data_IF_541700372440
#
_entry.id   IF_541700372440
#
_cell.length_a   1.000
_cell.length_b   1.000
_cell.length_c   1.000
_cell.angle_alpha   90.00
_cell.angle_beta   90.00
_cell.angle_gamma   90.00
#
_symmetry.space_group_name_H-M   'P 1'
#
loop_
_entity.id
_entity.type
_entity.pdbx_description
1 polymer ?
#
# COMPACT_ATOMS: atom_id res chain seq x y z
N UNK A 1 36.60 -38.75 -15.23
CA UNK A 1 36.50 -37.29 -13.53
C UNK A 1 35.05 -36.65 -13.50
N UNK A 2 34.61 -37.00 -12.36
CA UNK A 2 33.05 -36.72 -11.95
C UNK A 2 32.70 -35.25 -11.73
N UNK A 3 31.21 -35.18 -12.00
CA UNK A 3 31.03 -33.50 -11.88
C UNK A 3 30.98 -33.28 -10.72
N UNK A 4 31.21 -34.04 -9.42
CA UNK A 4 31.50 -33.78 -7.90
C UNK A 4 32.90 -33.00 -8.21
N UNK A 5 33.77 -34.03 -8.49
CA UNK A 5 35.14 -33.49 -8.61
C UNK A 5 35.38 -32.11 -8.95
N UNK A 6 34.86 -31.70 -10.39
CA UNK A 6 35.00 -30.80 -11.37
C UNK A 6 34.23 -29.16 -10.15
N UNK A 7 33.31 -29.81 -9.94
CA UNK A 7 32.43 -28.36 -8.53
C UNK A 7 33.24 -28.33 -7.30
N UNK A 8 34.06 -29.33 -6.84
CA UNK A 8 34.85 -28.94 -5.82
C UNK A 8 36.23 -28.58 -6.49
N UNK A 9 36.83 -28.41 -7.14
CA UNK A 9 37.90 -27.83 -7.86
C UNK A 9 37.46 -26.56 -8.26
N UNK A 10 36.31 -26.08 -9.03
CA UNK A 10 35.72 -24.94 -9.47
C UNK A 10 35.19 -24.03 -7.96
N UNK A 11 34.76 -24.94 -7.27
CA UNK A 11 34.43 -23.88 -5.93
C UNK A 11 35.71 -23.85 -4.44
N UNK A 12 36.75 -24.56 -4.68
CA UNK A 12 38.02 -24.12 -4.12
C UNK A 12 38.62 -22.79 -4.91
N UNK A 13 38.90 -23.36 -6.25
CA UNK A 13 39.40 -22.19 -7.24
C UNK A 13 38.77 -20.56 -6.89
N UNK A 14 37.46 -20.54 -6.82
CA UNK A 14 36.53 -19.52 -6.81
C UNK A 14 36.87 -18.69 -5.10
N UNK A 15 36.46 -19.73 -4.07
CA UNK A 15 37.26 -19.41 -2.90
C UNK A 15 38.25 -18.83 -2.81
N UNK A 16 39.75 -19.06 -3.67
CA UNK A 16 40.82 -18.97 -3.32
C UNK A 16 41.07 -17.42 -3.84
N UNK A 17 40.45 -17.08 -5.03
CA UNK A 17 40.79 -15.59 -5.80
C UNK A 17 39.68 -15.00 -4.79
N UNK A 18 40.21 -14.47 -4.02
CA UNK A 18 39.93 -13.38 -3.42
C UNK A 18 39.61 -11.82 -3.89
N UNK A 19 38.73 -12.46 -5.08
CA UNK A 19 38.16 -10.89 -5.88
C UNK A 19 37.08 -10.20 -4.35
N UNK A 20 37.24 -8.62 -4.29
CA UNK A 20 36.41 -8.28 -3.60
C UNK A 20 35.05 -8.41 -4.26
N UNK A 21 34.12 -8.42 -3.73
CA UNK A 21 32.58 -8.84 -4.30
C UNK A 21 33.01 -7.38 -4.83
N UNK A 22 32.22 -7.04 -6.31
CA UNK A 22 31.57 -5.72 -7.16
C UNK A 22 30.68 -5.00 -5.93
N UNK A 23 31.25 -4.12 -5.89
CA UNK A 23 30.50 -2.79 -5.15
C UNK A 23 28.95 -2.69 -5.39
N UNK A 24 28.66 -3.04 -6.81
CA UNK A 24 27.85 -2.84 -7.75
C UNK A 24 26.55 -4.07 -7.39
N UNK A 25 27.38 -5.44 -6.82
CA UNK A 25 26.83 -6.65 -6.79
C UNK A 25 25.77 -6.47 -5.33
N UNK A 26 26.47 -5.59 -4.36
CA UNK A 26 26.42 -5.09 -2.76
C UNK A 26 25.42 -4.18 -2.62
N UNK A 27 25.39 -3.28 -3.71
CA UNK A 27 23.91 -2.41 -4.21
C UNK A 27 23.24 -2.87 -4.70
N UNK A 28 23.04 -3.90 -5.72
CA UNK A 28 21.71 -4.64 -6.31
C UNK A 28 21.32 -5.55 -4.99
N UNK A 29 22.20 -6.28 -3.99
CA UNK A 29 21.68 -7.41 -2.76
C UNK A 29 20.91 -6.28 -2.11
N UNK A 30 21.74 -4.65 -1.48
CA UNK A 30 21.06 -4.59 -0.57
C UNK A 30 19.54 -3.41 -1.23
N UNK A 31 19.59 -3.05 -2.13
CA UNK A 31 18.28 -2.40 -3.01
C UNK A 31 17.62 -3.38 -3.02
N UNK A 32 17.61 -4.55 -3.24
CA UNK A 32 17.29 -5.98 -3.38
C UNK A 32 16.64 -6.01 -2.40
N UNK A 33 17.22 -6.36 -0.70
CA UNK A 33 16.73 -6.96 0.52
C UNK A 33 15.86 -5.73 0.73
N UNK A 34 15.81 -4.57 0.28
CA UNK A 34 15.39 -3.35 1.31
C UNK A 34 13.89 -3.13 0.42
N UNK A 35 13.89 -3.99 -1.31
CA UNK A 35 12.31 -4.16 -1.70
C UNK A 35 11.58 -5.44 -1.43
N UNK A 36 12.39 -6.46 -0.85
CA UNK A 36 11.69 -7.29 -0.42
C UNK A 36 11.46 -7.77 1.00
N UNK A 37 12.01 -6.81 1.79
CA UNK A 37 11.70 -6.36 3.71
C UNK A 37 10.18 -5.58 3.29
N UNK A 38 10.17 -4.36 2.35
CA UNK A 38 8.93 -3.94 1.55
C UNK A 38 7.90 -4.78 1.16
N UNK A 39 7.93 -5.97 0.27
CA UNK A 39 7.14 -7.00 -0.11
C UNK A 39 6.82 -8.20 0.92
N UNK A 40 7.68 -7.95 2.16
CA UNK A 40 7.14 -9.13 3.10
C UNK A 40 6.18 -8.37 4.20
N UNK A 41 6.50 -6.62 4.65
CA UNK A 41 5.59 -6.25 5.34
C UNK A 41 4.37 -5.67 4.88
N UNK A 42 4.07 -6.27 3.09
CA UNK A 42 2.71 -5.71 2.41
C UNK A 42 1.88 -7.65 2.64
N UNK A 43 3.26 -8.49 2.68
CA UNK A 43 2.25 -9.80 2.56
C UNK A 43 1.77 -10.09 4.25
N UNK A 44 2.49 -9.45 4.95
CA UNK A 44 1.95 -9.70 6.50
C UNK A 44 0.25 -9.11 7.41
N UNK A 45 -0.32 -8.43 5.94
CA UNK A 45 -1.42 -7.57 6.35
C UNK A 45 -2.65 -8.92 6.77
N UNK A 46 -2.35 -10.00 7.37
CA UNK A 46 -2.95 -11.32 6.67
C UNK A 46 -2.62 -12.12 7.86
N UNK A 47 -1.31 -12.51 8.11
CA UNK A 47 -1.20 -13.78 9.57
C UNK A 47 0.15 -13.40 10.06
N UNK A 48 0.13 -13.40 11.71
CA UNK A 48 1.04 -13.04 12.09
C UNK A 48 2.02 -14.42 12.78
N UNK A 49 2.96 -13.62 13.88
CA UNK A 49 3.85 -14.45 13.91
C UNK A 49 5.04 -13.27 14.90
N UNK A 50 4.77 -13.58 16.05
CA UNK A 50 5.54 -12.67 16.91
C UNK A 50 6.86 -13.39 16.92
N UNK A 51 8.21 -12.24 17.65
CA UNK A 51 9.10 -12.71 17.67
C UNK A 51 9.71 -11.90 18.86
N UNK A 52 9.66 -12.27 20.60
CA UNK A 52 10.31 -11.45 21.44
C UNK A 52 12.15 -11.39 21.45
N UNK A 53 12.28 -10.48 22.10
CA UNK A 53 13.77 -10.24 23.09
C UNK A 53 14.41 -8.69 22.88
N UNK A 54 14.71 -8.20 23.93
CA UNK A 54 14.57 -8.61 25.23
C UNK A 54 14.70 -6.94 25.81
N UNK A 55 14.25 -6.70 26.95
CA UNK A 55 14.47 -5.59 28.01
C UNK A 55 15.31 -4.44 27.82
N UNK A 56 14.83 -3.81 28.46
CA UNK A 56 15.67 -2.48 29.32
C UNK A 56 14.71 -1.71 29.92
N UNK A 57 14.65 -2.02 31.28
CA UNK A 57 14.07 -1.12 32.47
C UNK A 57 14.25 0.33 32.51
N UNK A 58 13.52 1.32 32.94
CA UNK A 58 13.37 2.55 33.24
C UNK A 58 12.64 2.92 34.38
N UNK A 59 12.55 3.30 35.29
CA UNK A 59 11.50 3.73 36.37
C UNK A 59 10.58 4.94 36.03
N UNK A 60 9.45 4.67 36.43
CA UNK A 60 8.60 5.69 35.97
C UNK A 60 8.99 6.62 37.41
N UNK A 61 9.63 8.29 36.85
CA UNK A 61 9.37 8.67 38.27
C UNK A 61 7.74 10.24 37.58
N UNK A 62 7.12 9.77 38.52
CA UNK A 62 5.56 10.96 38.53
C UNK A 62 6.50 12.20 38.81
N UNK A 63 5.93 13.20 38.40
CA UNK A 63 6.09 14.70 38.80
C UNK A 63 4.31 14.86 38.62
N UNK A 64 3.58 15.38 39.55
CA UNK A 64 2.76 15.96 39.64
C UNK A 64 2.94 17.55 39.76
N UNK A 65 2.95 18.13 38.36
CA UNK A 65 2.70 19.42 38.22
C UNK A 65 1.21 19.66 37.69
N UNK A 66 0.34 20.36 37.73
CA UNK A 66 -0.70 20.82 37.14
C UNK A 66 -0.46 22.10 35.94
N UNK A 67 -0.53 21.39 34.89
CA UNK A 67 -0.47 22.26 33.75
C UNK A 67 -1.45 23.56 33.67
N UNK A 68 -0.63 24.73 33.19
CA UNK A 68 -1.57 26.17 33.21
C UNK A 68 -2.29 25.76 31.83
N UNK A 69 -3.22 26.44 31.76
CA UNK A 69 -3.95 26.40 30.68
C UNK A 69 -3.42 27.25 29.33
N UNK A 70 -2.69 26.05 28.42
CA UNK A 70 -2.26 26.86 26.96
C UNK A 70 -3.08 28.15 26.37
N UNK A 71 -2.27 29.17 26.70
CA UNK A 71 -2.86 30.46 26.07
C UNK A 71 -2.25 30.48 24.46
N UNK A 72 -2.79 30.01 23.56
CA UNK A 72 -2.40 30.08 22.20
C UNK A 72 -1.66 31.75 21.46
N UNK A 73 -0.55 31.31 21.23
CA UNK A 73 0.12 32.50 21.02
C UNK A 73 0.05 32.16 19.14
N UNK A 74 -0.19 32.92 18.81
CA UNK A 74 -0.07 33.20 17.31
C UNK A 74 0.84 32.72 16.76
N UNK A 75 1.27 31.19 16.39
CA UNK A 75 2.00 30.56 15.15
C UNK A 75 2.04 31.16 14.22
N UNK A 76 3.02 31.89 13.90
CA UNK A 76 3.44 32.27 12.64
C UNK A 76 3.67 31.12 11.67
N UNK A 77 2.21 30.72 11.07
CA UNK A 77 2.50 29.12 10.20
C UNK A 77 3.78 29.01 9.14
N UNK A 78 4.90 28.61 9.45
CA UNK A 78 5.70 28.60 8.76
C UNK A 78 5.90 28.87 7.20
N UNK A 79 6.98 29.21 6.74
CA UNK A 79 6.97 29.48 5.52
C UNK A 79 6.81 28.64 4.60
N UNK A 80 5.76 27.88 3.67
CA UNK A 80 5.82 26.75 2.86
C UNK A 80 7.12 26.78 2.05
N UNK A 81 8.01 25.35 1.83
CA UNK A 81 8.75 25.32 0.83
C UNK A 81 8.40 25.50 -0.51
N UNK A 82 9.41 25.79 -1.36
CA UNK A 82 9.23 26.21 -2.50
C UNK A 82 8.30 24.82 -3.42
N UNK A 83 7.62 25.06 -4.06
CA UNK A 83 6.65 23.84 -4.46
C UNK A 83 6.24 23.35 -3.87
N UNK A 84 5.69 23.68 -2.79
CA UNK A 84 4.50 23.09 -2.04
C UNK A 84 3.58 24.34 -1.64
N UNK A 85 2.43 23.40 -1.53
CA UNK A 85 1.24 24.32 -1.45
C UNK A 85 -0.16 23.85 -0.53
N UNK A 86 -0.75 24.75 0.23
CA UNK A 86 -1.74 24.33 1.68
C UNK A 86 -3.01 24.64 0.98
N UNK A 87 -3.20 22.87 0.71
CA UNK A 87 -4.13 22.36 0.42
C UNK A 87 -5.45 21.50 1.66
N UNK A 88 -6.27 21.53 1.82
CA UNK A 88 -7.07 20.65 2.88
C UNK A 88 -7.54 19.57 2.04
N UNK A 89 -6.68 18.57 1.93
CA UNK A 89 -7.27 17.57 0.62
C UNK A 89 -7.37 15.73 1.62
N UNK A 90 -8.26 15.68 1.80
CA UNK A 90 -9.04 14.40 1.76
C UNK A 90 -9.10 13.06 0.66
N UNK A 91 -8.02 12.02 0.73
CA UNK A 91 -8.56 10.99 -0.13
C UNK A 91 -9.72 10.36 0.17
N UNK A 92 -10.35 10.62 -1.06
CA UNK A 92 -11.67 10.27 -1.32
C UNK A 92 -11.64 9.22 -2.85
N UNK A 93 -11.56 7.87 -2.90
CA UNK A 93 -11.44 6.92 -3.69
C UNK A 93 -12.65 6.99 -4.20
N UNK A 94 -12.99 6.33 -5.53
CA UNK A 94 -14.33 6.40 -6.15
C UNK A 94 -14.28 4.79 -6.89
N UNK A 95 -15.43 4.49 -7.03
CA UNK A 95 -15.46 2.76 -7.61
C UNK A 95 -16.72 3.25 -8.91
N UNK A 96 -16.14 3.62 -10.25
CA UNK A 96 -17.27 4.23 -11.23
C UNK A 96 -18.08 3.18 -11.75
N UNK A 97 -17.98 1.99 -10.91
CA UNK A 97 -18.94 0.72 -11.17
C UNK A 97 -19.82 0.38 -10.31
N UNK A 98 -21.09 0.24 -10.21
CA UNK A 98 -22.01 -0.23 -8.82
C UNK A 98 -22.43 -1.50 -9.08
N UNK A 99 -22.11 -2.98 -8.36
CA UNK A 99 -22.25 -3.85 -8.83
C UNK A 99 -24.27 -3.75 -8.26
N UNK A 100 -24.81 -4.84 -9.15
CA UNK A 100 -26.48 -4.75 -9.31
C UNK A 100 -26.29 -6.27 -8.06
N UNK A 101 -25.79 -7.22 -7.84
CA UNK A 101 -25.52 -8.42 -7.27
C UNK A 101 -24.01 -8.63 -6.26
N UNK A 102 -24.32 -8.74 -5.45
CA UNK A 102 -23.13 -9.62 -4.35
C UNK A 102 -23.50 -11.05 -3.70
N UNK A 103 -22.53 -12.19 -4.00
CA UNK A 103 -22.76 -13.09 -2.82
C UNK A 103 -23.22 -12.15 -1.53
N UNK A 104 -24.26 -13.04 -0.76
CA UNK A 104 -24.79 -12.26 0.22
C UNK A 104 -24.11 -12.68 1.81
N UNK A 105 -23.24 -13.56 1.49
CA UNK A 105 -22.12 -13.84 2.52
C UNK A 105 -21.16 -12.78 2.78
N UNK A 106 -20.74 -12.31 1.49
CA UNK A 106 -19.47 -10.90 1.69
C UNK A 106 -20.63 -9.55 2.32
N UNK A 107 -21.54 -9.65 2.00
CA UNK A 107 -22.33 -8.56 2.76
C UNK A 107 -22.04 -6.89 1.71
N UNK A 108 -22.42 -6.07 2.65
CA UNK A 108 -23.19 -4.80 1.31
C UNK A 108 -22.04 -3.38 1.88
N UNK A 109 -21.05 -3.52 2.44
CA UNK A 109 -20.19 -2.66 2.04
C UNK A 109 -18.55 -3.59 1.69
N UNK A 110 -18.58 -3.16 1.15
CA UNK A 110 -17.13 -2.79 -0.31
C UNK A 110 -16.33 -1.71 0.44
N UNK A 111 -14.99 -2.05 0.57
CA UNK A 111 -14.10 -1.18 0.15
C UNK A 111 -13.77 -0.44 -0.93
N UNK A 112 -13.25 0.57 -1.13
CA UNK A 112 -12.84 1.02 -2.51
C UNK A 112 -11.51 1.83 -2.11
N UNK A 113 -10.61 1.32 -3.15
CA UNK A 113 -8.73 1.28 -3.06
C UNK A 113 -8.52 1.94 -4.36
N UNK A 114 -7.53 2.11 -4.94
CA UNK A 114 -7.02 3.00 -5.01
C UNK A 114 -5.42 2.55 -5.86
N UNK A 115 -5.37 1.90 -7.02
CA UNK A 115 -3.64 0.85 -7.58
C UNK A 115 -3.26 1.64 -8.61
N UNK A 116 -2.56 2.92 -8.55
CA UNK A 116 -1.98 3.22 -9.66
C UNK A 116 -3.14 3.87 -10.37
N UNK A 117 -3.53 4.30 -12.08
CA UNK A 117 -4.91 4.67 -12.30
C UNK A 117 -5.62 3.42 -12.41
N UNK A 118 -5.71 2.82 -11.48
CA UNK A 118 -7.37 1.62 -11.77
C UNK A 118 -7.94 1.65 -10.68
N UNK A 119 -9.14 1.70 -10.42
CA UNK A 119 -9.96 1.75 -9.21
C UNK A 119 -10.32 -0.03 -8.89
N UNK A 120 -9.89 -0.03 -7.51
CA UNK A 120 -10.67 -1.31 -6.94
C UNK A 120 -11.53 -1.54 -5.77
N UNK A 121 -12.92 -2.36 -6.29
CA UNK A 121 -13.72 -2.40 -5.55
C UNK A 121 -13.35 -3.89 -4.72
N UNK A 122 -13.11 -4.17 -3.57
CA UNK A 122 -13.09 -5.39 -2.72
C UNK A 122 -14.38 -5.24 -1.45
N UNK A 123 -14.62 -6.66 -1.42
CA UNK A 123 -15.34 -7.18 -0.19
C UNK A 123 -14.85 -8.46 0.51
N UNK A 124 -14.32 -8.65 1.24
CA UNK A 124 -13.76 -9.13 2.37
C UNK A 124 -14.32 -9.60 3.70
N UNK A 125 -14.98 -11.00 3.58
CA UNK A 125 -15.37 -11.88 4.89
C UNK A 125 -14.90 -12.69 5.14
N UNK A 126 -14.44 -13.23 6.48
CA UNK A 126 -14.25 -14.52 6.77
C UNK A 126 -12.97 -15.24 6.10
N UNK A 127 -12.00 -14.18 5.51
CA UNK A 127 -10.81 -14.77 4.59
C UNK A 127 -11.53 -14.84 2.98
N UNK A 128 -12.81 -14.94 2.75
CA UNK A 128 -13.18 -14.63 1.73
C UNK A 128 -12.98 -13.18 0.69
N UNK A 129 -12.72 -13.11 -0.41
CA UNK A 129 -12.15 -11.85 -1.11
C UNK A 129 -13.22 -12.05 -2.30
N UNK A 130 -13.53 -11.38 -2.98
CA UNK A 130 -13.92 -10.51 -3.91
C UNK A 130 -13.73 -9.11 -4.63
N UNK A 131 -12.87 -8.87 -5.48
CA UNK A 131 -12.45 -7.98 -5.79
C UNK A 131 -12.75 -7.56 -7.59
N UNK A 132 -13.31 -6.14 -7.74
CA UNK A 132 -13.12 -5.77 -9.15
C UNK A 132 -12.73 -4.73 -9.16
N UNK A 133 -11.33 -4.86 -10.25
CA UNK A 133 -9.95 -3.59 -10.87
C UNK A 133 -10.74 -3.15 -11.84
N UNK A 134 -10.97 -1.66 -12.13
CA UNK A 134 -11.42 -1.00 -13.77
C UNK A 134 -10.27 -0.36 -13.48
N UNK A 135 -9.46 0.09 -15.20
CA UNK A 135 -8.61 1.38 -15.18
C UNK A 135 -7.93 0.80 -16.56
N UNK A 136 -6.89 1.35 -17.17
CA UNK A 136 -6.24 1.98 -18.16
C UNK A 136 -5.27 0.70 -18.36
N UNK A 137 -4.54 -0.04 -17.08
CA UNK A 137 -3.38 -0.66 -16.77
C UNK A 137 -4.02 -1.84 -16.82
N UNK A 138 -3.71 -2.88 -17.91
CA UNK A 138 -4.25 -4.25 -17.63
C UNK A 138 -3.71 -5.02 -16.03
N UNK A 139 -4.63 -5.38 -15.62
CA UNK A 139 -4.35 -6.21 -14.19
C UNK A 139 -4.01 -7.49 -14.52
N UNK A 140 -2.49 -7.74 -13.67
CA UNK A 140 -1.96 -8.98 -13.34
C UNK A 140 -3.04 -9.90 -12.74
N UNK A 141 -2.79 -10.92 -13.42
CA UNK A 141 -3.09 -12.15 -12.62
C UNK A 141 -2.44 -12.79 -11.28
N UNK A 142 -3.47 -13.15 -10.45
CA UNK A 142 -2.42 -12.97 -9.14
C UNK A 142 -2.79 -14.48 -8.52
N UNK A 143 -2.45 -15.32 -9.45
CA UNK A 143 -2.33 -17.15 -9.13
C UNK A 143 -1.77 -17.63 -10.61
N UNK A 144 -1.40 -18.58 -10.24
CA UNK A 144 -0.82 -19.89 -11.53
C UNK A 144 -2.14 -20.54 -11.63
N UNK A 145 -2.49 -20.48 -12.96
CA UNK A 145 -3.71 -21.17 -13.31
C UNK A 145 -3.33 -22.79 -13.58
N UNK A 146 -4.68 -23.17 -13.22
CA UNK A 146 -5.02 -24.64 -13.51
C UNK A 146 -5.86 -24.76 -14.49
N UNK A 147 -6.94 -23.95 -14.70
CA UNK A 147 -7.68 -23.95 -16.42
C UNK A 147 -8.09 -22.90 -16.89
N UNK A 148 -8.22 -22.33 -18.07
CA UNK A 148 -7.95 -21.26 -18.79
C UNK A 148 -9.34 -21.36 -19.75
N UNK A 149 -10.05 -20.75 -20.09
CA UNK A 149 -11.42 -20.57 -21.16
C UNK A 149 -11.95 -19.02 -21.48
N UNK A 150 -12.66 -19.22 -22.71
CA UNK A 150 -13.14 -17.77 -23.07
C UNK A 150 -14.27 -18.08 -22.93
N UNK A 151 -15.05 -17.10 -22.06
CA UNK A 151 -16.68 -16.58 -22.44
C UNK A 151 -17.21 -15.57 -22.38
N UNK A 152 -18.32 -15.37 -22.47
CA UNK A 152 -18.82 -13.20 -22.15
C UNK A 152 -19.03 -12.70 -21.01
N UNK A 153 -19.01 -11.46 -21.10
CA UNK A 153 -19.07 -10.68 -20.08
C UNK A 153 -20.29 -9.76 -20.67
N UNK A 154 -21.78 -9.70 -20.42
CA UNK A 154 -22.51 -8.98 -21.26
C UNK A 154 -22.45 -8.97 -22.72
N UNK A 155 -22.25 -9.80 -23.05
CA UNK A 155 -21.65 -9.87 -25.24
C UNK A 155 -20.31 -9.14 -25.14
N UNK A 156 -19.65 -8.66 -24.41
CA UNK A 156 -17.98 -8.52 -24.69
C UNK A 156 -17.36 -9.76 -24.23
N UNK A 157 -15.99 -10.50 -25.09
CA UNK A 157 -15.23 -11.45 -25.46
C UNK A 157 -14.57 -11.21 -23.50
N UNK A 158 -14.96 -12.54 -22.98
CA UNK A 158 -13.79 -12.54 -21.62
C UNK A 158 -13.01 -13.60 -21.51
N UNK A 159 -11.80 -13.66 -20.73
CA UNK A 159 -11.34 -14.47 -20.01
C UNK A 159 -11.43 -15.06 -18.83
N UNK A 160 -11.68 -16.18 -18.74
CA UNK A 160 -12.02 -16.75 -17.56
C UNK A 160 -10.26 -17.86 -17.19
N UNK A 161 -10.11 -17.52 -15.35
CA UNK A 161 -8.88 -18.28 -14.67
C UNK A 161 -9.15 -18.96 -13.80
N UNK A 162 -8.99 -20.47 -13.28
CA UNK A 162 -9.47 -20.90 -12.17
C UNK A 162 -8.01 -21.23 -11.70
N UNK A 163 -8.06 -21.42 -10.75
CA UNK A 163 -6.78 -22.35 -9.92
C UNK A 163 -7.21 -22.85 -8.26
N UNK A 164 -6.66 -23.78 -7.62
CA UNK A 164 -6.69 -24.46 -6.07
C UNK A 164 -7.48 -25.07 -6.64
N UNK A 165 -7.02 -26.31 -5.56
CA UNK A 165 -7.85 -27.85 -6.18
C UNK A 165 -9.05 -28.29 -4.75
N UNK A 166 -9.83 -27.40 -4.24
CA UNK A 166 -10.84 -27.55 -3.04
C UNK A 166 -11.35 -26.22 -2.56
N UNK A 167 -12.70 -26.18 -2.16
CA UNK A 167 -13.10 -24.81 -1.31
C UNK A 167 -12.72 -24.23 -0.41
N UNK A 168 -12.19 -22.92 -0.48
CA UNK A 168 -11.68 -22.30 0.80
C UNK A 168 -9.72 -21.91 -0.10
N UNK A 169 -9.40 -22.45 -0.89
CA UNK A 169 -7.91 -22.45 -2.05
C UNK A 169 -8.71 -22.01 -3.31
N UNK A 170 -9.69 -21.69 -3.85
CA UNK A 170 -10.21 -21.74 -4.90
C UNK A 170 -10.17 -20.34 -5.37
N UNK A 171 -9.26 -20.00 -6.66
CA UNK A 171 -9.08 -18.99 -7.12
C UNK A 171 -10.37 -18.72 -8.51
N UNK A 172 -10.81 -17.69 -8.91
CA UNK A 172 -11.02 -17.70 -9.63
C UNK A 172 -11.55 -16.05 -10.46
N UNK A 173 -10.81 -15.45 -11.33
CA UNK A 173 -10.96 -14.72 -12.26
C UNK A 173 -11.14 -14.51 -13.56
N UNK A 174 -12.07 -13.28 -13.84
CA UNK A 174 -12.42 -13.00 -14.80
C UNK A 174 -12.30 -11.85 -15.43
N UNK A 175 -11.71 -11.44 -17.08
CA UNK A 175 -11.06 -10.17 -16.97
C UNK A 175 -11.45 -10.03 -18.44
N UNK A 176 -12.02 -9.01 -19.13
CA UNK A 176 -12.41 -8.29 -19.99
C UNK A 176 -12.07 -6.85 -20.42
N UNK A 177 -11.80 -6.85 -21.59
CA UNK A 177 -11.76 -5.02 -21.86
C UNK A 177 -13.45 -4.40 -22.36
N UNK A 178 -13.45 -3.22 -21.53
CA UNK A 178 -14.42 -2.67 -21.54
C UNK A 178 -13.85 -1.44 -22.37
N UNK A 179 -14.86 -1.33 -23.73
CA UNK A 179 -14.13 -0.50 -25.09
C UNK A 179 -15.00 0.69 -24.40
N UNK A 180 -16.14 0.96 -23.81
CA UNK A 180 -16.65 2.37 -23.56
C UNK A 180 -15.70 3.16 -22.74
N UNK A 181 -14.97 2.70 -21.85
CA UNK A 181 -13.83 3.55 -20.42
C UNK A 181 -12.39 3.24 -21.16
N UNK A 182 -12.20 2.60 -22.54
CA UNK A 182 -10.92 2.46 -23.09
C UNK A 182 -9.89 1.92 -22.13
N UNK A 183 -10.50 1.03 -21.58
CA UNK A 183 -9.84 0.01 -19.77
C UNK A 183 -10.07 -0.67 -19.96
N UNK A 184 -9.85 -1.88 -18.87
CA UNK A 184 -9.53 -3.50 -18.15
C UNK A 184 -10.31 -3.39 -17.14
N UNK A 185 -10.97 -4.40 -17.35
CA UNK A 185 -11.84 -4.89 -15.77
C UNK A 185 -11.40 -6.53 -15.59
N UNK A 186 -11.03 -6.36 -13.90
CA UNK A 186 -11.04 -8.12 -13.65
C UNK A 186 -11.74 -7.95 -12.18
N UNK A 187 -12.33 -9.15 -12.11
CA UNK A 187 -13.08 -9.48 -11.14
C UNK A 187 -12.61 -10.62 -10.76
N UNK A 188 -12.07 -10.88 -9.57
CA UNK A 188 -11.34 -11.99 -9.00
C UNK A 188 -11.80 -11.95 -7.61
N UNK A 189 -11.77 -13.53 -7.58
CA UNK A 189 -12.01 -14.40 -6.08
C UNK A 189 -11.17 -14.87 -5.90
N UNK A 190 -10.85 -15.18 -4.18
CA UNK A 190 -10.44 -15.92 -3.57
C UNK A 190 -10.87 -16.68 -2.22
N UNK A 191 -11.24 -17.70 -2.21
CA UNK A 191 -12.15 -18.64 -1.01
C UNK A 191 -13.22 -19.38 -1.82
N UNK A 192 -14.27 -19.22 -1.25
CA UNK A 192 -15.53 -20.55 -1.32
C UNK A 192 -15.55 -20.00 -2.61
N UNK A 193 -16.27 -19.23 -3.43
CA UNK A 193 -16.86 -18.56 -4.37
C UNK A 193 -16.55 -19.65 -5.87
N UNK A 194 -17.79 -19.89 -6.58
CA UNK A 194 -18.01 -20.28 -7.77
C UNK A 194 -17.72 -19.89 -8.94
N UNK A 195 -17.00 -20.24 -10.43
CA UNK A 195 -16.89 -19.30 -11.31
C UNK A 195 -18.31 -18.81 -12.05
N UNK A 196 -19.25 -19.86 -11.50
CA UNK A 196 -20.37 -18.65 -11.84
C UNK A 196 -21.74 -17.79 -10.89
N UNK A 197 -20.56 -17.77 -9.73
CA UNK A 197 -20.81 -16.62 -9.00
C UNK A 197 -19.93 -15.49 -9.15
N UNK A 198 -18.85 -15.99 -9.34
CA UNK A 198 -18.02 -15.15 -9.96
C UNK A 198 -18.18 -14.11 -10.96
N UNK A 199 -18.71 -15.03 -12.21
CA UNK A 199 -19.18 -14.48 -13.75
C UNK A 199 -20.66 -13.68 -13.16
N UNK A 200 -21.03 -14.03 -12.25
CA UNK A 200 -23.07 -13.57 -11.90
C UNK A 200 -22.22 -11.94 -11.42
N UNK A 201 -21.51 -11.90 -10.46
CA UNK A 201 -21.03 -10.62 -10.14
C UNK A 201 -20.09 -9.73 -11.37
N UNK A 202 -19.58 -10.19 -12.57
CA UNK A 202 -19.15 -9.76 -13.05
C UNK A 202 -19.90 -9.00 -14.23
N UNK A 203 -21.19 -9.74 -14.34
CA UNK A 203 -22.20 -9.25 -15.86
C UNK A 203 -22.74 -8.25 -14.52
N UNK A 204 -22.73 -8.12 -13.44
CA UNK A 204 -23.59 -7.95 -13.00
C UNK A 204 -22.99 -5.58 -12.28
N UNK A 205 -22.03 -5.73 -13.12
CA UNK A 205 -20.88 -4.76 -12.89
C UNK A 205 -21.28 -3.83 -13.89
N UNK A 206 -22.36 -4.19 -14.44
CA UNK A 206 -22.54 -3.01 -16.25
C UNK A 206 -23.39 -2.01 -15.51
N UNK A 207 -22.92 -0.52 -15.47
CA UNK A 207 -23.75 0.38 -16.27
C UNK A 207 -24.85 0.96 -14.95
N UNK A 208 -25.10 0.18 -14.47
CA UNK A 208 -25.94 1.06 -13.30
C UNK A 208 -25.87 2.02 -12.95
N UNK A 209 -26.70 2.76 -13.18
CA UNK A 209 -26.86 4.54 -12.74
C UNK A 209 -26.73 4.77 -11.63
N UNK A 210 -25.02 4.56 -10.96
CA UNK A 210 -24.63 4.97 -9.70
C UNK A 210 -22.92 4.60 -10.10
N UNK A 211 -22.07 5.30 -8.97
CA UNK A 211 -20.79 4.95 -8.79
C UNK A 211 -20.68 4.34 -6.99
N UNK A 212 -19.83 4.35 -6.81
CA UNK A 212 -19.36 4.05 -4.92
C UNK A 212 -17.98 4.85 -4.95
N UNK A 213 -18.95 5.71 -3.72
CA UNK A 213 -18.04 6.65 -3.19
C UNK A 213 -17.12 5.71 -2.01
N UNK A 214 -15.95 5.66 -1.80
CA UNK A 214 -15.41 5.39 -1.07
C UNK A 214 -15.84 4.96 0.59
N UNK A 215 -16.11 3.85 0.86
CA UNK A 215 -16.19 4.09 2.53
C UNK A 215 -15.17 3.78 3.67
N UNK A 216 -14.07 3.46 2.63
CA UNK A 216 -12.85 3.15 3.50
C UNK A 216 -11.88 4.86 3.28
N UNK A 217 -12.51 5.73 4.11
CA UNK A 217 -11.69 6.69 3.97
C UNK A 217 -10.35 6.66 4.93
N UNK A 218 -9.09 7.27 4.30
CA UNK A 218 -7.78 7.24 5.01
C UNK A 218 -7.99 8.15 6.23
N UNK A 219 -7.82 7.38 7.49
CA UNK A 219 -7.65 8.24 8.87
C UNK A 219 -6.80 9.62 8.97
N UNK A 220 -6.77 9.96 8.06
CA UNK A 220 -6.03 11.57 8.22
C UNK A 220 -6.20 12.53 7.03
N UNK A 221 -6.00 13.63 6.90
CA UNK A 221 -6.14 14.46 5.21
C UNK A 221 -4.80 15.51 5.81
N UNK A 222 -4.66 15.73 4.67
CA UNK A 222 -3.12 16.86 4.00
C UNK A 222 -3.95 17.78 4.26
N UNK A 223 -3.30 19.07 4.90
CA UNK A 223 -3.04 20.02 5.01
C UNK A 223 -2.20 20.55 4.49
N UNK A 224 -0.97 20.25 3.35
CA UNK A 224 0.19 20.74 2.87
C UNK A 224 0.31 19.50 1.89
N UNK A 225 0.98 19.58 1.13
CA UNK A 225 1.24 18.97 -0.54
C UNK A 225 2.36 19.16 -1.40
N UNK A 226 3.21 18.60 -1.93
CA UNK A 226 3.90 19.14 -2.82
C UNK A 226 3.12 19.40 -4.30
N UNK A 227 3.46 20.08 -5.02
CA UNK A 227 2.89 20.42 -6.41
C UNK A 227 3.03 19.73 -7.07
N UNK A 228 2.21 19.04 -8.01
CA UNK A 228 1.71 18.33 -9.50
C UNK A 228 1.95 17.00 -8.95
N UNK A 229 1.84 16.21 -7.74
CA UNK A 229 1.36 15.19 -7.15
C UNK A 229 -0.26 14.49 -7.54
N UNK A 230 0.02 13.27 -7.55
CA UNK A 230 -1.44 12.43 -7.72
C UNK A 230 -1.55 11.59 -6.80
N UNK A 231 -2.96 10.86 -6.33
CA UNK A 231 -2.63 9.58 -5.75
C UNK A 231 -1.94 8.48 -6.79
N UNK A 232 -1.84 7.85 -6.20
CA UNK A 232 -0.84 6.78 -6.89
C UNK A 232 -1.40 5.49 -5.94
N UNK A 233 -1.66 5.34 -4.71
CA UNK A 233 -2.22 4.23 -4.71
C UNK A 233 -3.15 4.81 -3.10
N UNK A 234 -4.31 4.04 -2.39
CA UNK A 234 -4.91 4.62 -1.42
C UNK A 234 -5.82 3.06 -1.33
N UNK A 235 -5.68 3.35 0.26
CA UNK A 235 -6.29 1.97 0.92
C UNK A 235 -6.47 2.95 2.44
N UNK A 236 -7.34 1.58 3.45
CA UNK A 236 -7.90 2.56 4.57
C UNK A 236 -6.99 2.90 5.30
N UNK A 237 -5.31 2.85 5.33
CA UNK A 237 -4.37 2.93 6.14
C UNK A 237 -3.41 3.78 5.66
N UNK A 238 -3.24 3.10 4.20
CA UNK A 238 -2.45 3.89 3.64
C UNK A 238 -3.16 4.73 2.66
N UNK A 239 -2.13 5.89 2.10
CA UNK A 239 -2.14 6.67 1.05
C UNK A 239 -0.59 7.05 0.60
N UNK A 240 -0.64 6.98 -1.11
CA UNK A 240 0.74 7.10 -1.57
C UNK A 240 0.62 8.36 -2.87
N UNK A 241 1.64 9.03 -2.18
CA UNK A 241 1.57 10.64 -3.46
C UNK A 241 2.48 9.94 -4.79
N UNK A 242 2.78 10.89 -6.06
CA UNK A 242 3.21 10.40 -7.11
C UNK A 242 3.51 11.37 -7.74
N UNK A 243 4.49 11.92 -8.42
CA UNK A 243 4.24 13.06 -10.08
C UNK A 243 3.10 12.37 -10.97
N UNK A 244 2.29 13.33 -11.26
CA UNK A 244 1.25 13.05 -12.65
C UNK A 244 1.71 12.16 -13.76
N UNK A 245 3.36 12.03 -13.90
CA UNK A 245 3.86 11.62 -14.96
C UNK A 245 4.25 10.10 -14.57
N UNK A 246 4.20 9.37 -13.58
CA UNK A 246 4.49 8.28 -13.19
C UNK A 246 3.51 7.22 -12.95
N UNK A 247 2.35 7.83 -12.96
CA UNK A 247 0.93 6.69 -12.81
C UNK A 247 0.40 5.84 -13.52
N UNK A 248 1.75 5.00 -14.23
CA UNK A 248 1.66 3.17 -14.72
C UNK A 248 1.61 2.41 -13.38
N UNK A 249 2.18 2.08 -12.61
CA UNK A 249 2.47 1.44 -11.38
C UNK A 249 1.72 1.13 -10.65
N UNK A 250 0.88 -0.05 -10.73
CA UNK A 250 0.55 -0.71 -9.61
C UNK A 250 0.73 -0.75 -7.77
N UNK A 251 2.22 -1.19 -7.77
CA UNK A 251 2.47 -0.74 -6.45
C UNK A 251 3.01 0.36 -5.68
N UNK A 252 2.79 0.41 -4.92
CA UNK A 252 2.72 1.62 -3.77
C UNK A 252 4.06 2.22 -4.01
N UNK A 253 4.37 3.78 -4.32
CA UNK A 253 5.54 4.10 -4.43
C UNK A 253 5.48 5.75 -3.99
N UNK A 254 6.38 6.20 -3.89
CA UNK A 254 6.48 7.70 -3.67
C UNK A 254 6.22 8.16 -2.25
N UNK A 255 5.75 9.39 -2.44
CA UNK A 255 5.37 9.47 -0.75
C UNK A 255 4.50 9.50 0.04
N UNK A 256 4.92 8.39 0.92
CA UNK A 256 3.05 7.84 1.19
C UNK A 256 3.51 7.70 2.70
N UNK A 257 2.24 7.90 3.18
CA UNK A 257 1.60 7.93 4.43
C UNK A 257 0.96 6.21 5.25
N UNK A 258 1.55 6.00 6.21
CA UNK A 258 0.54 5.02 6.34
C UNK A 258 0.37 5.15 8.23
N UNK A 259 -0.64 4.57 8.72
CA UNK A 259 -1.62 4.73 9.91
C UNK A 259 -0.92 2.94 10.13
N UNK A 260 -0.55 2.46 11.28
CA UNK A 260 -0.56 1.24 11.62
C UNK A 260 -0.72 1.09 13.32
N UNK A 261 -1.37 -0.07 14.02
CA UNK A 261 -1.46 -0.55 15.67
C UNK A 261 -0.65 -0.97 16.08
N UNK A 262 0.81 0.09 15.77
CA UNK A 262 2.18 -0.06 16.28
C UNK A 262 2.57 0.24 17.42
N UNK A 263 3.32 -0.13 18.57
CA UNK A 263 3.64 1.19 19.33
C UNK A 263 4.82 1.58 18.55
N UNK A 264 5.49 3.10 19.21
CA UNK A 264 6.12 3.97 18.54
C UNK A 264 7.65 3.22 19.38
N UNK A 265 8.46 2.88 18.51
CA UNK A 265 9.71 2.52 18.69
C UNK A 265 10.66 3.63 18.06
N UNK A 266 11.33 4.49 18.72
CA UNK A 266 12.46 5.36 18.33
C UNK A 266 13.48 4.78 17.79
N UNK A 267 13.87 5.41 16.27
CA UNK A 267 15.16 5.37 15.61
C UNK A 267 15.65 6.39 15.05
N UNK A 268 16.43 6.75 14.76
CA UNK A 268 17.41 8.26 13.94
C UNK A 268 17.43 9.18 14.93
N UNK A 269 16.99 10.34 14.02
CA UNK A 269 16.95 11.88 14.64
C UNK A 269 15.64 11.79 15.44
N UNK A 270 15.82 12.13 16.76
CA UNK A 270 14.61 12.75 17.66
C UNK A 270 13.94 14.07 17.38
N UNK A 271 12.70 14.37 16.62
CA UNK A 271 12.41 14.97 16.22
C UNK A 271 11.12 15.58 16.96
N UNK A 272 10.31 16.61 17.13
CA UNK A 272 8.51 16.75 17.16
C UNK A 272 8.26 17.49 16.15
N UNK A 273 6.57 17.11 15.84
CA UNK A 273 5.59 17.10 14.95
C UNK A 273 4.59 17.51 15.59
N UNK A 274 4.19 18.34 15.09
CA UNK A 274 3.32 18.98 15.78
C UNK A 274 2.25 18.41 17.24
N UNK A 275 3.35 18.85 17.94
CA UNK A 275 3.39 18.91 19.10
C UNK A 275 3.73 17.25 19.79
N UNK A 276 3.94 16.22 18.81
CA UNK A 276 4.34 14.69 19.43
C UNK A 276 5.78 14.63 18.80
N UNK A 277 6.50 13.29 19.59
CA UNK A 277 7.49 12.90 19.46
C UNK A 277 7.51 12.06 17.97
N UNK A 278 8.96 12.39 17.10
CA UNK A 278 8.54 11.83 16.04
C UNK A 278 10.48 10.87 16.10
N UNK A 279 10.29 10.65 14.90
CA UNK A 279 11.51 9.90 14.59
C UNK A 279 11.66 10.12 13.37
N UNK A 280 13.18 10.51 12.79
CA UNK A 280 12.98 10.58 11.73
C UNK A 280 14.71 9.73 11.20
N UNK A 281 14.63 9.68 9.75
CA UNK A 281 15.81 8.94 9.00
C UNK A 281 15.70 9.31 7.73
N UNK A 282 16.40 10.20 7.45
CA UNK A 282 16.17 11.04 5.80
C UNK A 282 17.27 10.18 5.31
N UNK A 283 18.17 9.62 4.98
CA UNK A 283 18.67 8.43 4.45
C UNK A 283 18.12 7.29 3.78
N UNK A 284 17.17 6.91 4.87
CA UNK A 284 16.09 5.75 4.55
C UNK A 284 14.97 5.95 3.79
N UNK A 285 14.74 7.77 3.79
CA UNK A 285 13.71 8.24 3.81
C UNK A 285 12.01 8.03 4.91
N UNK A 286 12.48 7.70 5.94
CA UNK A 286 10.98 7.51 6.84
C UNK A 286 11.10 8.39 7.85
N UNK A 287 9.99 8.76 8.11
CA UNK A 287 9.51 9.90 9.46
C UNK A 287 8.79 8.81 9.93
N UNK A 288 8.92 8.62 11.38
CA UNK A 288 7.66 7.80 12.42
C UNK A 288 7.34 8.52 13.56
N UNK A 289 5.95 8.92 13.30
CA UNK A 289 5.52 10.17 14.43
C UNK A 289 4.13 9.03 15.43
N UNK A 290 4.63 9.25 16.91
CA UNK A 290 3.64 8.34 17.80
C UNK A 290 2.63 9.36 17.70
N UNK A 291 0.91 8.52 17.77
CA UNK A 291 -0.65 9.07 17.91
C UNK A 291 -1.13 8.42 18.77
N UNK A 292 0.01 7.82 19.97
CA UNK A 292 -0.61 7.31 21.21
C UNK A 292 -1.49 5.99 21.33
N UNK A 293 -0.11 4.71 20.72
CA UNK A 293 -0.67 3.33 20.45
C UNK A 293 -0.78 2.98 18.96
N UNK A 294 -0.48 3.74 18.54
CA UNK A 294 -0.68 3.68 16.93
C UNK A 294 0.53 4.61 16.03
N UNK A 295 0.77 4.48 15.19
CA UNK A 295 2.27 5.31 14.74
C UNK A 295 1.59 5.51 13.20
N UNK A 296 1.98 7.03 13.22
CA UNK A 296 1.93 7.49 11.96
C UNK A 296 3.15 7.48 11.15
N UNK A 297 3.38 6.78 9.65
CA UNK A 297 4.70 6.54 9.12
C UNK A 297 4.32 7.35 7.83
N UNK A 298 5.43 8.27 7.69
CA UNK A 298 5.75 8.84 6.38
C UNK A 298 6.71 8.15 5.85
N UNK A 299 7.04 7.83 4.35
CA UNK A 299 8.18 6.97 3.82
C UNK A 299 8.39 7.24 2.09
N UNK A 300 9.24 7.62 2.11
CA UNK A 300 9.69 7.95 0.14
C UNK A 300 11.03 7.17 -0.09
N UNK A 301 11.05 7.38 -1.49
CA UNK A 301 12.36 7.11 -1.71
C UNK A 301 13.05 8.35 -2.24
N UNK A 302 14.30 8.26 -1.13
CA UNK A 302 15.36 9.79 -1.20
C UNK A 302 15.57 10.19 -2.88
N UNK A 303 16.43 9.13 -3.57
CA UNK A 303 17.00 9.27 -4.58
C UNK A 303 15.58 9.49 -5.73
N UNK A 304 14.10 9.53 -5.13
CA UNK A 304 13.19 10.01 -6.42
C UNK A 304 12.79 10.95 -5.86
N UNK A 305 12.65 11.23 -4.28
CA UNK A 305 11.79 12.20 -3.59
C UNK A 305 12.51 13.03 -2.64
N UNK A 306 13.83 13.65 -3.64
CA UNK A 306 15.05 14.45 -2.11
C UNK A 306 14.29 15.41 -1.19
N UNK A 307 13.13 14.67 -0.33
CA UNK A 307 12.86 15.94 0.71
C UNK A 307 14.16 16.33 1.28
N UNK A 308 14.08 17.29 1.86
CA UNK A 308 14.78 18.29 2.71
C UNK A 308 14.37 17.51 4.28
N UNK A 309 14.88 18.04 5.40
CA UNK A 309 14.07 17.74 6.92
C UNK A 309 12.99 18.77 6.78
N UNK A 310 13.19 20.12 6.34
CA UNK A 310 12.27 20.68 6.56
C UNK A 310 10.85 20.68 5.79
N UNK A 311 11.58 20.02 4.65
CA UNK A 311 10.19 19.69 3.92
C UNK A 311 8.98 18.55 4.63
N UNK A 312 9.88 17.54 4.86
CA UNK A 312 9.26 16.23 5.55
C UNK A 312 8.91 16.83 6.86
N UNK A 313 9.20 18.04 7.66
CA UNK A 313 8.57 18.04 9.15
C UNK A 313 7.20 18.99 8.30
N UNK A 314 7.41 19.99 7.12
CA UNK A 314 6.32 20.58 7.16
C UNK A 314 5.18 19.52 6.23
N UNK A 315 5.33 18.74 5.70
CA UNK A 315 4.04 18.01 4.89
C UNK A 315 3.35 16.81 6.32
N UNK A 316 4.57 16.49 7.08
CA UNK A 316 3.81 15.81 8.46
C UNK A 316 3.13 16.11 9.37
N UNK A 317 3.85 17.70 9.66
CA UNK A 317 3.15 18.68 10.35
C UNK A 317 1.28 19.32 9.83
N UNK A 318 1.68 19.20 8.61
CA UNK A 318 -0.21 19.01 7.81
C UNK A 318 -0.41 18.32 7.43
N UNK A 319 -0.19 16.62 8.35
CA UNK A 319 -1.14 15.59 8.51
C UNK A 319 -1.99 15.81 9.46
N UNK A 320 -3.46 15.61 9.33
CA UNK A 320 -4.27 16.03 10.47
C UNK A 320 -4.88 14.10 10.67
N UNK A 321 -4.85 13.56 12.23
CA UNK A 321 -4.97 12.27 11.70
C UNK A 321 -6.78 12.57 12.76
N UNK A 322 -7.82 11.67 12.09
CA UNK A 322 -9.05 11.33 12.38
C UNK A 322 -9.34 10.18 13.14
N UNK A 323 -9.67 10.14 14.61
CA UNK A 323 -9.96 9.47 15.50
C UNK A 323 -11.44 8.40 15.08
#
# INVERSE_FOLDING_TARGET
MTLEEDLRVTLHDRAAAARPPAADLLTEVTSGVRRDVRRRRLTAGGAGVAVVVAALAVPLMRHDADPPRPQPLPAASPSLPVGWERSMWAPAPFFPLRPTWVPADLGTRPEVLQMGPNEVLRYERNGDVLTAEIGVVDPAWDAETTGEHATEVNGVPATVRTAGAGPGDRYVSVRWQMPEVGGWVQVTSRGRHTEAEVLRFARGLDGGMGSMAGTSLAPFVFGVLPVRVSTQYQSPDQVCLTDRDVTRRREPDGLCVLVADEPFVGGGERVTVAGRAASLRLDSGSLVIDLGGRVLTVTWDPGRFPLSRDEVLAFAGGITYRR
#
